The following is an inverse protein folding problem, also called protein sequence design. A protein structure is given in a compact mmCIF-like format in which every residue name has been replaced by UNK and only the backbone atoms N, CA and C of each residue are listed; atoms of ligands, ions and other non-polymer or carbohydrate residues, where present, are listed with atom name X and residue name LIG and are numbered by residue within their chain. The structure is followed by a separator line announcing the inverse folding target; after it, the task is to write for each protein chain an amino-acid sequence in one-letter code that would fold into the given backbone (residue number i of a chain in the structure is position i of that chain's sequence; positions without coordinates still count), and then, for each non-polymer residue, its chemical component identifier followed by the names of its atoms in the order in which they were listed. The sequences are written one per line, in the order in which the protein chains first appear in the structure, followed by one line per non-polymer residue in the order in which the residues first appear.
data_IF_238447609705
#
_entry.id   IF_238447609705
#
_cell.length_a   1.000
_cell.length_b   1.000
_cell.length_c   1.000
_cell.angle_alpha   90.00
_cell.angle_beta   90.00
_cell.angle_gamma   90.00
#
_symmetry.space_group_name_H-M   'P 1'
#
loop_
_entity.id
_entity.type
_entity.pdbx_description
1 polymer ?
#
# COMPACT_ATOMS: atom_id res chain seq x y z
N UNK A 1 13.35 3.70 -0.84
CA UNK A 1 14.31 3.42 0.41
C UNK A 1 14.07 1.74 0.05
N UNK A 2 15.81 0.94 -0.15
CA UNK A 2 15.09 -0.39 -0.76
C UNK A 2 14.64 -1.64 -0.21
N UNK A 3 14.29 -2.61 -0.53
CA UNK A 3 13.72 -3.38 0.21
C UNK A 3 15.13 -4.16 0.77
N UNK A 4 15.39 -4.63 2.43
CA UNK A 4 16.47 -5.25 2.37
C UNK A 4 16.90 -6.06 1.90
N UNK A 5 18.48 -6.27 1.72
CA UNK A 5 18.79 -7.67 1.00
C UNK A 5 18.37 -8.79 1.66
N UNK A 6 18.15 -9.60 0.94
CA UNK A 6 18.18 -10.86 1.39
C UNK A 6 18.98 -11.67 2.70
N UNK A 7 20.45 -10.93 2.56
CA UNK A 7 21.08 -11.45 3.73
C UNK A 7 20.32 -10.67 5.31
N UNK A 8 19.56 -9.65 5.12
CA UNK A 8 19.47 -9.20 6.40
C UNK A 8 17.83 -10.20 6.84
N UNK A 9 17.62 -10.88 5.77
CA UNK A 9 16.07 -11.63 6.60
C UNK A 9 16.33 -13.09 6.62
N UNK A 10 17.73 -13.48 6.78
CA UNK A 10 17.69 -15.01 7.22
C UNK A 10 17.70 -15.91 7.92
N UNK A 11 16.56 -14.81 9.09
CA UNK A 11 15.82 -15.91 10.06
C UNK A 11 14.06 -15.93 8.98
N UNK A 12 13.86 -14.98 8.29
CA UNK A 12 12.76 -15.38 7.66
C UNK A 12 12.67 -16.62 6.61
N UNK A 13 14.10 -17.09 5.73
CA UNK A 13 14.50 -17.85 4.53
C UNK A 13 14.80 -18.73 4.69
N UNK A 14 15.56 -18.89 5.87
CA UNK A 14 16.60 -20.11 6.40
C UNK A 14 15.90 -21.44 7.11
N UNK A 15 14.79 -21.01 8.32
CA UNK A 15 13.69 -22.19 8.26
C UNK A 15 12.80 -22.82 6.97
N UNK A 16 12.37 -21.72 5.76
CA UNK A 16 11.76 -22.35 4.88
C UNK A 16 12.35 -22.97 3.85
N UNK A 17 13.93 -22.62 3.47
CA UNK A 17 14.85 -23.18 2.96
C UNK A 17 15.84 -23.95 3.47
N UNK A 18 15.43 -24.51 4.55
CA UNK A 18 16.58 -25.38 5.42
C UNK A 18 17.40 -26.21 4.74
N UNK A 19 16.84 -27.13 3.83
CA UNK A 19 17.17 -28.55 2.65
C UNK A 19 17.82 -28.23 1.51
N UNK A 20 17.89 -26.56 1.06
CA UNK A 20 18.35 -25.79 0.29
C UNK A 20 19.14 -24.99 0.36
N UNK A 21 19.34 -24.65 1.70
CA UNK A 21 20.94 -24.08 1.82
C UNK A 21 21.73 -24.23 1.26
N UNK A 22 22.70 -25.23 1.45
CA UNK A 22 24.11 -25.63 0.92
C UNK A 22 23.74 -25.63 -0.97
N UNK A 23 22.65 -25.68 -1.63
CA UNK A 23 22.99 -25.58 -2.83
C UNK A 23 23.33 -24.01 -3.75
N UNK A 24 24.31 -24.13 -4.62
CA UNK A 24 24.91 -23.16 -5.59
C UNK A 24 23.66 -23.53 -6.50
N UNK A 25 23.15 -22.48 -6.71
CA UNK A 25 22.44 -21.98 -8.16
C UNK A 25 23.52 -22.04 -9.27
N UNK A 26 23.48 -22.56 -10.42
CA UNK A 26 23.90 -22.16 -11.20
C UNK A 26 23.70 -20.46 -12.04
N UNK A 27 24.58 -19.71 -12.65
CA UNK A 27 24.56 -18.48 -13.44
C UNK A 27 23.24 -18.64 -14.11
N UNK A 28 22.84 -17.20 -13.27
CA UNK A 28 21.72 -16.96 -14.33
C UNK A 28 20.49 -17.68 -13.32
N UNK A 29 20.32 -18.96 -12.88
CA UNK A 29 19.13 -19.24 -12.20
C UNK A 29 18.17 -18.35 -11.13
N UNK A 30 16.88 -18.44 -10.83
CA UNK A 30 16.34 -17.08 -10.21
C UNK A 30 15.63 -18.34 -9.09
N UNK A 31 15.39 -18.62 -7.98
CA UNK A 31 15.21 -18.77 -6.94
C UNK A 31 14.36 -18.08 -5.53
N UNK A 32 12.89 -18.27 -6.19
CA UNK A 32 12.01 -17.88 -4.82
C UNK A 32 12.19 -18.27 -4.14
N UNK A 33 12.26 -17.25 -2.98
CA UNK A 33 13.14 -17.30 -1.12
C UNK A 33 11.41 -17.65 -0.89
N UNK A 34 10.36 -17.26 -1.08
CA UNK A 34 9.30 -17.14 -0.51
C UNK A 34 8.42 -16.39 -1.03
N UNK A 35 6.76 -16.97 -1.31
CA UNK A 35 6.11 -15.95 -1.62
C UNK A 35 5.13 -15.28 -1.00
N UNK A 36 5.82 -14.29 -0.98
CA UNK A 36 5.11 -12.82 -0.37
C UNK A 36 5.02 -11.46 -0.56
N UNK A 37 3.76 -10.86 -0.56
CA UNK A 37 3.55 -10.29 -1.19
C UNK A 37 3.81 -8.87 0.13
N UNK A 38 4.47 -8.72 1.56
CA UNK A 38 5.00 -8.06 2.32
C UNK A 38 5.73 -7.44 1.80
N UNK A 39 6.33 -5.91 2.14
CA UNK A 39 7.80 -5.85 1.95
C UNK A 39 8.59 -5.69 2.99
N UNK A 40 7.99 -6.29 4.81
CA UNK A 40 9.26 -6.52 5.55
C UNK A 40 9.51 -8.29 5.16
N UNK A 41 8.73 -8.63 4.63
CA UNK A 41 9.54 -10.33 3.88
C UNK A 41 9.70 -9.99 2.69
N UNK A 42 10.77 -9.32 1.90
CA UNK A 42 10.71 -9.05 0.76
C UNK A 42 10.11 -9.27 -0.33
N UNK A 43 9.53 -8.61 -0.90
CA UNK A 43 8.56 -8.20 -1.48
C UNK A 43 9.20 -7.14 -2.41
N UNK A 44 9.21 -7.26 -3.49
CA UNK A 44 9.39 -5.97 -4.44
C UNK A 44 8.71 -4.93 -5.21
N UNK A 45 8.08 -3.80 -4.90
CA UNK A 45 7.39 -3.29 -5.24
C UNK A 45 8.02 -2.20 -6.08
N UNK A 46 7.11 -2.21 -7.18
CA UNK A 46 7.95 -1.49 -8.73
C UNK A 46 7.00 -0.56 -9.24
N UNK A 47 7.15 0.81 -9.42
CA UNK A 47 6.09 1.92 -9.79
C UNK A 47 5.10 1.26 -11.11
N UNK A 48 4.12 1.18 -11.27
CA UNK A 48 3.07 0.80 -11.98
C UNK A 48 2.51 1.95 -12.88
N UNK A 49 3.10 3.04 -12.61
CA UNK A 49 2.33 4.28 -13.15
C UNK A 49 1.92 4.39 -14.69
N UNK A 50 3.01 3.54 -14.91
CA UNK A 50 3.09 3.94 -16.42
C UNK A 50 1.95 2.56 -17.36
N UNK A 51 1.02 1.76 -16.59
CA UNK A 51 0.04 1.14 -17.11
C UNK A 51 -1.00 1.86 -16.66
N UNK A 52 -1.03 3.11 -15.89
CA UNK A 52 -2.38 3.76 -16.27
C UNK A 52 -3.05 4.71 -17.17
N UNK A 53 -4.37 3.65 -17.39
CA UNK A 53 -4.94 4.30 -19.10
C UNK A 53 -5.99 5.09 -17.87
N UNK A 54 -6.66 5.54 -19.55
CA UNK A 54 -7.88 6.35 -19.66
C UNK A 54 -9.04 5.09 -19.10
N UNK A 55 -9.19 3.94 -19.63
CA UNK A 55 -9.76 2.82 -19.44
C UNK A 55 -10.19 2.91 -18.15
N UNK A 56 -8.88 2.22 -17.49
CA UNK A 56 -8.62 2.15 -16.21
C UNK A 56 -9.05 2.69 -15.21
N UNK A 57 -8.42 4.29 -15.02
CA UNK A 57 -9.31 5.70 -14.89
C UNK A 57 -10.65 5.79 -14.71
N UNK A 58 -11.18 5.28 -15.96
CA UNK A 58 -12.61 5.35 -16.25
C UNK A 58 -13.65 3.98 -14.95
N UNK A 59 -13.28 3.04 -15.43
CA UNK A 59 -13.54 1.92 -14.50
C UNK A 59 -13.54 2.35 -12.99
N UNK A 60 -12.31 2.57 -12.41
CA UNK A 60 -12.07 3.13 -11.21
C UNK A 60 -13.17 4.03 -10.88
N UNK A 61 -13.34 5.44 -12.00
CA UNK A 61 -14.53 5.83 -11.51
C UNK A 61 -15.62 5.81 -11.38
N UNK A 62 -16.08 4.97 -11.89
CA UNK A 62 -17.23 4.44 -12.17
C UNK A 62 -17.49 3.57 -10.70
N UNK A 63 -16.70 2.91 -9.96
CA UNK A 63 -16.33 2.21 -8.87
C UNK A 63 -16.47 3.56 -7.87
N UNK A 64 -15.20 4.29 -7.60
CA UNK A 64 -15.52 5.18 -6.49
C UNK A 64 -16.26 6.48 -6.82
N UNK A 65 -16.80 6.89 -7.62
CA UNK A 65 -18.03 7.29 -7.39
C UNK A 65 -19.35 6.87 -6.78
N UNK A 66 -19.67 5.64 -6.83
CA UNK A 66 -20.60 5.40 -5.89
C UNK A 66 -20.38 5.10 -4.01
N UNK A 67 -19.61 5.61 -3.55
CA UNK A 67 -18.65 5.62 -2.61
C UNK A 67 -18.71 6.88 -1.87
N UNK A 68 -20.51 6.93 -1.22
CA UNK A 68 -20.19 8.47 -0.77
C UNK A 68 -18.99 8.49 0.14
N UNK A 69 -18.46 10.07 0.79
CA UNK A 69 -17.76 10.29 1.68
C UNK A 69 -16.28 9.69 1.23
N UNK A 70 -15.89 9.02 1.00
CA UNK A 70 -14.61 8.45 -0.28
C UNK A 70 -14.03 9.50 -1.20
N UNK A 71 -12.86 10.36 -0.64
CA UNK A 71 -12.52 11.17 -1.40
C UNK A 71 -10.98 10.92 -1.84
N UNK A 72 -10.25 10.14 -1.06
CA UNK A 72 -8.99 10.33 -1.25
C UNK A 72 -8.29 8.53 -0.52
N UNK A 73 -8.12 7.52 -1.26
CA UNK A 73 -7.45 6.45 -0.36
C UNK A 73 -6.27 5.95 -1.20
N UNK A 74 -6.66 4.02 -1.10
CA UNK A 74 -5.46 3.39 -1.41
C UNK A 74 -6.43 2.39 -2.08
N UNK A 75 -6.57 1.82 -3.26
CA UNK A 75 -7.43 0.13 -3.40
C UNK A 75 -5.79 -0.74 -3.45
N UNK A 76 -6.22 -1.69 -2.86
CA UNK A 76 -5.10 -2.96 -2.80
C UNK A 76 -6.10 -3.88 -3.90
N UNK A 77 -5.50 -4.15 -4.95
CA UNK A 77 -6.50 -4.96 -6.37
C UNK A 77 -5.56 -6.22 -6.27
N UNK A 78 -6.49 -7.13 -6.99
CA UNK A 78 -5.94 -8.18 -7.32
C UNK A 78 -6.82 -8.14 -9.22
N UNK A 79 -5.81 -8.61 -9.67
CA UNK A 79 -5.95 -8.31 -11.13
C UNK A 79 -5.06 -9.90 -12.24
N UNK A 80 -5.79 -10.28 -12.89
CA UNK A 80 -5.36 -11.86 -14.16
C UNK A 80 -4.38 -11.39 -14.74
N UNK A 81 -4.08 -10.26 -15.56
CA UNK A 81 -3.04 -9.89 -15.98
C UNK A 81 -2.73 -8.33 -16.15
N UNK A 82 -2.05 -7.67 -16.73
CA UNK A 82 -1.56 -6.13 -17.29
C UNK A 82 -2.97 -5.76 -18.15
N UNK A 83 -2.67 -6.55 -18.99
CA UNK A 83 -3.66 -5.99 -20.08
C UNK A 83 -5.37 -5.62 -20.25
N UNK A 84 -6.03 -6.63 -19.73
CA UNK A 84 -7.47 -6.79 -19.10
C UNK A 84 -7.36 -5.83 -17.54
N UNK A 85 -5.93 -5.29 -17.10
CA UNK A 85 -6.17 -4.20 -16.05
C UNK A 85 -6.01 -2.88 -17.06
N UNK A 86 -5.26 -2.69 -17.58
CA UNK A 86 -5.36 -1.57 -18.45
C UNK A 86 -6.43 -1.32 -19.19
N UNK A 87 -7.41 -2.35 -19.33
CA UNK A 87 -8.99 -1.83 -19.90
C UNK A 87 -10.03 -2.11 -18.97
N UNK A 88 -9.51 -2.04 -17.57
CA UNK A 88 -10.30 -1.50 -16.37
C UNK A 88 -11.34 -3.31 -16.31
N UNK A 89 -10.81 -4.91 -16.57
CA UNK A 89 -11.38 -5.54 -16.80
C UNK A 89 -10.40 -6.43 -15.80
N UNK A 90 -11.12 -7.38 -15.39
CA UNK A 90 -10.97 -8.61 -14.62
C UNK A 90 -9.83 -8.34 -13.30
N UNK A 91 -10.32 -7.43 -12.68
CA UNK A 91 -9.93 -7.42 -11.29
C UNK A 91 -10.72 -7.74 -10.25
N UNK A 92 -10.42 -7.44 -8.85
CA UNK A 92 -11.30 -7.49 -7.84
C UNK A 92 -10.58 -6.96 -6.36
N UNK A 93 -11.52 -5.86 -6.02
CA UNK A 93 -10.55 -4.82 -4.93
C UNK A 93 -10.61 -6.16 -3.83
N UNK A 94 -9.33 -6.09 -3.13
CA UNK A 94 -9.36 -6.61 -2.12
C UNK A 94 -9.63 -5.90 -0.94
N UNK A 95 -8.88 -4.84 -0.88
CA UNK A 95 -9.08 -3.79 0.48
C UNK A 95 -9.35 -2.36 0.12
N UNK A 96 -10.27 -1.76 0.57
CA UNK A 96 -10.49 -0.07 0.20
C UNK A 96 -9.64 0.55 1.54
N UNK A 97 -8.15 0.91 1.29
CA UNK A 97 -7.91 2.16 2.47
C UNK A 97 -8.22 3.54 2.27
N UNK A 98 -8.31 4.14 3.78
CA UNK A 98 -9.02 4.92 3.64
C UNK A 98 -7.86 6.62 3.35
N UNK A 99 -8.01 7.78 4.40
CA UNK A 99 -7.29 8.91 3.95
C UNK A 99 -6.00 8.67 4.41
N UNK A 100 -5.81 8.06 5.72
CA UNK A 100 -4.96 7.38 6.62
C UNK A 100 -3.86 6.48 5.85
N UNK A 101 -3.98 5.91 4.70
CA UNK A 101 -2.82 5.13 4.38
C UNK A 101 -1.94 5.52 3.35
N UNK A 102 -0.55 5.22 3.56
CA UNK A 102 0.57 5.37 2.88
C UNK A 102 0.54 5.05 1.46
N UNK A 103 0.89 6.24 0.64
CA UNK A 103 0.86 5.93 -0.74
C UNK A 103 2.16 4.63 -0.73
N UNK A 104 1.50 3.53 -1.39
CA UNK A 104 2.30 2.52 -1.72
C UNK A 104 3.70 2.77 -2.31
N UNK A 105 3.89 3.71 -3.53
CA UNK A 105 4.90 3.89 -3.93
C UNK A 105 5.98 4.38 -3.50
N UNK A 106 5.60 5.41 -2.67
CA UNK A 106 6.90 5.41 -1.82
C UNK A 106 7.96 4.61 -1.53
N UNK A 107 7.53 2.91 -1.34
CA UNK A 107 7.92 1.77 -1.01
C UNK A 107 9.04 1.46 -1.95
N UNK A 108 8.59 1.88 -3.62
CA UNK A 108 9.58 1.80 -4.70
C UNK A 108 10.94 1.32 -4.48
N UNK A 109 11.83 0.51 -4.65
CA UNK A 109 13.16 -0.32 -4.66
C UNK A 109 14.27 1.25 -5.78
N UNK A 110 13.59 1.72 -6.53
CA UNK A 110 14.20 2.72 -7.18
C UNK A 110 13.80 4.06 -6.68
N UNK A 111 13.00 4.22 -5.44
CA UNK A 111 12.77 5.47 -5.14
C UNK A 111 13.71 5.75 -4.12
N UNK A 112 14.53 7.34 -4.01
CA UNK A 112 14.84 7.74 -3.03
C UNK A 112 14.12 8.53 -1.91
N UNK A 113 14.94 8.88 -0.93
CA UNK A 113 14.42 9.18 0.49
C UNK A 113 13.71 10.70 0.12
N UNK A 114 14.41 11.32 -0.59
CA UNK A 114 13.66 12.74 -1.34
C UNK A 114 12.17 12.82 -1.73
N UNK A 115 12.34 11.87 -2.81
CA UNK A 115 11.03 11.28 -3.48
C UNK A 115 10.09 10.89 -2.93
N UNK A 116 10.28 10.33 -1.39
CA UNK A 116 9.12 9.83 -0.41
C UNK A 116 8.55 10.55 -0.07
N UNK A 117 9.42 11.54 0.68
CA UNK A 117 8.79 12.89 1.29
C UNK A 117 8.42 13.61 0.25
N UNK A 118 8.38 13.95 -0.71
CA UNK A 118 7.50 14.47 -1.53
C UNK A 118 6.28 14.13 -1.89
N UNK A 119 6.30 13.04 -2.13
CA UNK A 119 5.12 12.12 -2.38
C UNK A 119 4.47 12.10 -0.85
N UNK A 120 4.70 12.14 0.41
CA UNK A 120 4.24 12.60 1.81
C UNK A 120 3.37 13.66 1.54
N UNK A 121 4.36 14.90 1.75
CA UNK A 121 3.88 15.98 1.94
C UNK A 121 3.04 16.30 0.36
N UNK A 122 2.53 15.89 -0.68
CA UNK A 122 1.95 16.06 -1.72
C UNK A 122 0.22 15.49 -1.26
N UNK A 123 0.38 14.33 -0.47
CA UNK A 123 -0.13 13.21 0.05
C UNK A 123 -1.10 14.61 0.90
N UNK A 124 -0.07 15.07 2.07
CA UNK A 124 -1.09 15.78 3.26
C UNK A 124 -1.26 16.92 2.25
N UNK A 125 -0.93 17.67 1.88
CA UNK A 125 -1.35 18.34 1.08
C UNK A 125 -3.20 18.60 0.35
N UNK A 126 -3.05 17.50 -0.36
CA UNK A 126 -4.38 17.21 -0.76
C UNK A 126 -5.61 16.49 0.34
N UNK A 127 -5.12 16.02 1.21
CA UNK A 127 -5.88 16.09 2.39
C UNK A 127 -6.42 17.21 3.40
N UNK A 128 -5.44 17.95 3.52
CA UNK A 128 -5.82 19.54 4.13
C UNK A 128 -6.77 20.25 3.18
N UNK A 129 -6.69 19.88 1.98
CA UNK A 129 -7.96 20.47 1.04
C UNK A 129 -9.10 20.04 0.58
N UNK A 130 -9.21 19.22 0.66
CA UNK A 130 -10.27 18.26 0.94
C UNK A 130 -11.05 18.02 2.56
N UNK A 131 -10.28 18.42 3.75
CA UNK A 131 -10.87 18.68 4.73
C UNK A 131 -11.03 20.02 4.70
N UNK A 132 -10.78 20.85 3.96
CA UNK A 132 -11.06 22.51 3.89
C UNK A 132 -12.45 22.57 3.16
N UNK A 133 -12.46 21.39 2.10
CA UNK A 133 -13.70 21.51 1.17
C UNK A 133 -14.94 21.19 2.34
N UNK A 134 -14.48 20.09 2.83
CA UNK A 134 -15.45 19.40 3.95
C UNK A 134 -16.14 20.21 4.97
N UNK A 135 -15.38 21.18 5.67
CA UNK A 135 -15.73 22.17 6.73
C UNK A 135 -16.21 23.24 5.70
N UNK A 136 -15.93 23.73 4.44
CA UNK A 136 -16.82 24.38 4.20
C UNK A 136 -18.30 23.87 3.32
N UNK A 137 -18.43 22.49 3.30
CA UNK A 137 -19.66 21.86 3.08
C UNK A 137 -20.45 22.17 4.42
N UNK A 138 -19.84 22.44 5.74
CA UNK A 138 -20.72 22.45 6.83
C UNK A 138 -20.02 20.76 7.91
N UNK A 139 -19.40 20.19 7.97
CA UNK A 139 -18.76 18.82 8.15
C UNK A 139 -17.86 19.69 9.01
N UNK A 140 -18.16 19.23 10.75
CA UNK A 140 -17.67 19.86 11.76
C UNK A 140 -16.20 19.01 11.76
N UNK A 141 -15.21 19.97 12.41
CA UNK A 141 -14.27 20.08 12.88
C UNK A 141 -13.85 19.32 14.03
N UNK A 142 -13.05 18.05 14.29
CA UNK A 142 -12.92 17.03 15.60
C UNK A 142 -12.56 17.86 16.02
N UNK A 143 -13.08 18.14 17.59
CA UNK A 143 -12.39 18.96 19.01
C UNK A 143 -11.12 18.09 19.10
N UNK A 144 -10.25 19.00 19.43
CA UNK A 144 -8.86 17.91 20.32
C UNK A 144 -9.24 16.83 21.37
N UNK A 145 -9.99 16.87 22.07
CA UNK A 145 -10.63 16.14 22.97
C UNK A 145 -11.27 14.75 22.32
N UNK A 146 -11.95 15.02 20.94
CA UNK A 146 -12.52 13.91 20.08
C UNK A 146 -11.51 13.34 19.32
N UNK A 147 -10.20 13.56 19.05
CA UNK A 147 -8.72 13.35 18.75
C UNK A 147 -8.32 12.41 19.49
N UNK A 148 -8.42 12.85 20.57
CA UNK A 148 -7.07 12.22 21.42
C UNK A 148 -8.20 10.97 22.44
N UNK A 149 -8.97 11.20 22.17
CA UNK A 149 -10.19 10.05 22.37
C UNK A 149 -9.95 8.81 21.53
N UNK A 150 -10.38 9.37 19.94
CA UNK A 150 -10.12 8.36 19.10
C UNK A 150 -8.73 7.70 19.21
N UNK A 151 -7.53 8.40 19.63
CA UNK A 151 -6.48 8.03 19.42
C UNK A 151 -6.21 6.71 20.38
N UNK A 152 -6.83 6.78 21.58
CA UNK A 152 -6.59 5.99 22.86
C UNK A 152 -7.50 4.72 22.24
N UNK A 153 -8.87 5.06 21.71
CA UNK A 153 -9.39 4.08 20.97
C UNK A 153 -8.67 2.60 20.36
N UNK A 154 -8.16 3.53 18.82
CA UNK A 154 -7.46 3.33 18.57
C UNK A 154 -6.18 2.18 18.83
N UNK A 155 -5.40 2.93 19.81
CA UNK A 155 -4.19 2.32 20.33
C UNK A 155 -4.54 1.06 21.39
N UNK A 156 -6.31 0.79 21.94
CA UNK A 156 -6.40 -0.44 22.45
C UNK A 156 -6.53 -1.13 21.34
N UNK A 157 -7.56 -1.08 20.80
CA UNK A 157 -7.59 -2.14 19.76
C UNK A 157 -6.48 -2.55 18.85
N UNK A 158 -5.10 -2.03 18.67
CA UNK A 158 -3.92 -2.44 18.15
C UNK A 158 -3.26 -3.64 19.05
N UNK A 159 -3.70 -3.16 20.70
CA UNK A 159 -3.24 -4.31 21.70
C UNK A 159 -3.78 -5.56 21.32
N UNK A 160 -5.04 -5.29 20.82
CA UNK A 160 -5.93 -7.05 20.64
C UNK A 160 -5.59 -7.25 19.39
N UNK A 161 -5.37 -6.55 18.29
CA UNK A 161 -4.78 -7.23 17.06
C UNK A 161 -3.03 -8.05 17.31
N UNK A 162 -2.40 -7.72 18.15
CA UNK A 162 -1.01 -8.49 18.48
C UNK A 162 -1.53 -9.62 18.85
N UNK A 163 -2.58 -10.33 19.22
CA UNK A 163 -2.05 -11.68 19.74
C UNK A 163 -2.95 -12.30 18.77
N UNK A 164 -3.82 -11.96 17.74
CA UNK A 164 -4.10 -12.59 16.30
C UNK A 164 -2.70 -13.34 15.00
N UNK A 165 -1.54 -12.80 15.12
CA UNK A 165 -0.08 -13.66 14.63
C UNK A 165 0.74 -14.04 15.65
#
# INVERSE_FOLDING_TARGET
MGSLPAQHLTHLYFPALSQRLPEILPKGEILELVFTGNHCRGAIFKDGNQFITDQLNSAMNEILLDMDGFYYGRLDIKFKDLDSLQKGENFSILEINGASSEAAHIWDSNGTFFSAIKVLCQQYKILYQIGDLQRRNGYPLPSLKHLLIAWKKERALVQDYQQLY
#
